data_IF_428590671696
#
_entry.id   IF_428590671696
#
_cell.length_a   1.000
_cell.length_b   1.000
_cell.length_c   1.000
_cell.angle_alpha   90.00
_cell.angle_beta   90.00
_cell.angle_gamma   90.00
#
_symmetry.space_group_name_H-M   'P 1'
#
loop_
_entity.id
_entity.type
_entity.pdbx_description
1 polymer ?
#
# COMPACT_ATOMS: atom_id res chain seq x y z
N UNK A 1 1.57 1.97 7.66
CA UNK A 1 1.75 0.91 8.20
C UNK A 1 0.68 0.29 8.80
N UNK A 2 -0.22 0.63 9.36
CA UNK A 2 -1.52 0.19 10.24
C UNK A 2 -2.68 -0.30 9.30
N UNK A 3 -2.44 -0.62 7.84
CA UNK A 3 -3.60 -1.03 7.04
C UNK A 3 -5.03 0.03 6.84
N UNK A 4 -4.28 1.08 7.52
CA UNK A 4 -6.22 2.16 7.18
C UNK A 4 -6.54 2.46 5.39
N UNK A 5 -7.67 1.79 5.91
CA UNK A 5 -8.13 2.80 4.00
C UNK A 5 -8.69 3.80 4.59
N UNK A 6 -8.14 4.77 2.97
CA UNK A 6 -9.01 6.40 3.30
C UNK A 6 -10.27 6.30 2.14
N UNK A 7 -11.49 6.40 2.50
CA UNK A 7 -12.57 6.53 1.63
C UNK A 7 -12.75 7.56 0.96
N UNK A 8 -13.60 7.85 -0.04
CA UNK A 8 -13.86 8.73 -1.10
C UNK A 8 -14.39 9.93 -0.26
N UNK A 9 -14.83 10.34 0.60
CA UNK A 9 -14.85 11.87 1.29
C UNK A 9 -13.39 12.15 1.54
N UNK A 10 -12.86 11.59 2.35
CA UNK A 10 -11.52 11.60 2.69
C UNK A 10 -10.22 12.29 1.93
N UNK A 11 -10.73 11.14 0.52
CA UNK A 11 -9.60 11.43 -0.29
C UNK A 11 -9.99 12.48 -1.49
N UNK A 12 -11.56 13.28 -1.67
CA UNK A 12 -12.01 14.62 -1.98
C UNK A 12 -11.76 15.81 -0.95
N UNK A 13 -11.53 15.76 0.17
CA UNK A 13 -11.30 16.76 1.19
C UNK A 13 -9.50 16.90 0.62
N UNK A 14 -8.66 15.82 0.70
CA UNK A 14 -7.27 16.11 0.16
C UNK A 14 -6.88 16.71 -1.25
N UNK A 15 -7.60 16.58 -2.28
CA UNK A 15 -7.75 16.86 -3.43
C UNK A 15 -8.26 18.66 -3.86
N UNK A 16 -9.32 18.60 -3.19
CA UNK A 16 -9.78 19.93 -3.10
C UNK A 16 -8.75 20.97 -1.93
N UNK A 17 -8.36 20.48 -1.17
CA UNK A 17 -7.12 21.46 -0.18
C UNK A 17 -5.60 21.15 -1.29
N UNK A 18 -5.53 20.21 -1.43
CA UNK A 18 -4.92 20.41 -2.60
C UNK A 18 -4.58 21.48 -3.79
N UNK A 19 -5.95 21.47 -4.52
CA UNK A 19 -6.09 22.33 -5.68
C UNK A 19 -6.18 23.76 -4.96
N UNK A 20 -6.88 24.11 -4.07
CA UNK A 20 -6.74 25.57 -3.45
C UNK A 20 -5.50 25.81 -2.91
N UNK A 21 -4.81 25.18 -3.50
CA UNK A 21 -2.92 25.53 -3.06
C UNK A 21 -2.24 25.68 -4.11
N UNK A 22 -2.33 25.21 -5.20
CA UNK A 22 -2.09 24.45 -6.45
C UNK A 22 -0.83 23.58 -5.50
N UNK A 23 -1.28 22.26 -5.09
CA UNK A 23 0.02 21.61 -4.75
C UNK A 23 -0.44 19.61 -5.37
N UNK A 24 0.71 19.91 -6.02
CA UNK A 24 0.73 17.80 -6.28
C UNK A 24 0.04 17.06 -5.36
N UNK A 25 -0.70 16.36 -5.42
CA UNK A 25 -0.76 14.88 -5.06
C UNK A 25 -0.02 14.13 -5.83
N UNK A 26 0.93 12.92 -4.99
CA UNK A 26 1.65 12.08 -5.25
C UNK A 26 0.57 10.97 -4.67
N UNK A 27 -0.46 10.28 -5.18
CA UNK A 27 -1.23 8.61 -4.30
C UNK A 27 -0.40 7.36 -4.15
N UNK A 28 0.70 6.93 -3.59
CA UNK A 28 1.33 5.71 -3.36
C UNK A 28 0.24 4.56 -3.24
N UNK A 29 -0.43 3.93 -4.72
CA UNK A 29 -1.26 3.00 -4.23
C UNK A 29 -0.70 1.28 -4.94
N UNK A 30 -0.01 1.25 -4.23
CA UNK A 30 0.76 0.22 -4.42
C UNK A 30 -0.28 -1.01 -3.72
N UNK A 31 -0.77 -0.71 -2.67
CA UNK A 31 -1.75 -1.40 -2.32
C UNK A 31 -3.37 -1.72 -2.31
N UNK A 32 -4.00 -0.84 -3.86
CA UNK A 32 -4.87 -0.61 -4.15
C UNK A 32 -5.97 -1.87 -4.12
N UNK A 33 -5.34 -3.23 -5.00
CA UNK A 33 -6.24 -4.27 -5.00
C UNK A 33 -6.00 -4.66 -3.37
N UNK A 34 -5.31 -4.85 -2.41
CA UNK A 34 -5.41 -5.15 -1.46
C UNK A 34 -6.23 -4.63 -0.58
N UNK A 35 -7.65 -4.76 -0.59
CA UNK A 35 -8.52 -4.27 0.56
C UNK A 35 -9.21 -5.33 0.77
N UNK A 36 -9.27 -5.55 2.25
CA UNK A 36 -9.82 -6.93 2.97
C UNK A 36 -11.38 -6.51 3.45
N UNK A 37 -11.37 -5.28 4.69
CA UNK A 37 -12.69 -5.08 4.80
C UNK A 37 -13.51 -3.79 4.44
N UNK A 38 -12.51 -3.06 4.34
CA UNK A 38 -12.63 -1.54 3.04
C UNK A 38 -11.89 -1.98 1.62
N UNK A 39 -13.21 -1.11 0.65
CA UNK A 39 -12.52 -1.38 -0.16
C UNK A 39 -11.68 0.24 -0.75
N UNK A 40 -10.19 -0.20 -1.08
CA UNK A 40 -9.58 0.97 -1.29
C UNK A 40 -10.11 1.87 -2.79
N UNK A 41 -9.90 3.37 -2.32
CA UNK A 41 -10.46 3.43 -3.90
C UNK A 41 -8.78 4.60 -4.53
N UNK A 42 -8.86 4.79 -5.93
CA UNK A 42 -8.07 5.37 -5.99
C UNK A 42 -8.22 6.83 -6.59
N UNK A 43 -7.17 7.88 -6.33
CA UNK A 43 -6.94 9.48 -5.95
C UNK A 43 -7.63 9.86 -7.81
N UNK A 44 -7.23 9.36 -8.82
CA UNK A 44 -7.91 9.46 -9.92
C UNK A 44 -9.63 8.73 -9.95
N UNK A 45 -10.01 8.32 -9.05
CA UNK A 45 -11.94 8.03 -9.19
C UNK A 45 -12.35 9.08 -9.31
N UNK A 46 -13.03 9.47 -10.30
CA UNK A 46 -14.39 10.17 -10.57
C UNK A 46 -14.81 10.83 -9.35
N UNK A 47 -15.68 10.15 -8.16
CA UNK A 47 -15.69 10.19 -7.40
C UNK A 47 -15.03 10.95 -6.23
N UNK A 48 -13.82 10.82 -6.37
CA UNK A 48 -12.61 11.66 -5.63
C UNK A 48 -12.31 12.90 -5.82
N UNK A 49 -11.80 13.19 -7.70
CA UNK A 49 -11.20 13.85 -8.50
C UNK A 49 -12.56 14.93 -9.74
N UNK A 50 -13.48 14.17 -9.65
CA UNK A 50 -14.51 15.04 -10.34
C UNK A 50 -14.42 14.59 -12.21
N UNK A 51 -12.98 13.53 -12.47
CA UNK A 51 -12.67 13.29 -13.65
C UNK A 51 -11.64 14.52 -14.20
N UNK A 52 -10.80 15.46 -13.54
CA UNK A 52 -10.59 16.18 -13.19
C UNK A 52 -8.92 16.00 -13.05
N UNK A 53 -7.91 15.55 -13.44
CA UNK A 53 -6.34 14.81 -12.83
C UNK A 53 -5.42 15.97 -12.68
N UNK A 54 -5.83 17.47 -13.26
CA UNK A 54 -5.00 18.47 -12.78
C UNK A 54 -4.17 18.48 -11.38
N UNK A 55 -2.67 18.48 -11.53
CA UNK A 55 -2.10 17.95 -10.06
C UNK A 55 -2.14 16.56 -9.07
N UNK A 56 -2.85 15.50 -9.99
CA UNK A 56 -3.05 14.56 -9.24
C UNK A 56 -1.66 13.54 -9.72
N UNK A 57 -1.49 12.59 -9.02
CA UNK A 57 -0.66 11.53 -9.49
C UNK A 57 -1.05 10.04 -9.01
N UNK A 58 -1.57 9.17 -9.64
CA UNK A 58 -1.31 7.46 -8.93
C UNK A 58 -0.30 6.96 -9.04
N UNK A 59 0.61 6.22 -8.04
CA UNK A 59 1.72 5.45 -8.04
C UNK A 59 1.26 3.92 -7.82
N UNK A 60 1.73 3.34 -9.20
CA UNK A 60 1.00 1.86 -8.73
C UNK A 60 2.24 1.24 -9.18
N UNK A 61 1.57 -0.32 -8.82
CA UNK A 61 3.43 -1.20 -8.98
C UNK A 61 2.56 -2.49 -8.96
N UNK A 62 3.44 -3.02 -9.49
CA UNK A 62 3.08 -5.03 -9.56
C UNK A 62 4.15 -6.09 -8.41
N UNK A 63 4.74 -5.44 -7.63
CA UNK A 63 5.73 -5.49 -6.23
C UNK A 63 4.56 -6.46 -5.24
N UNK A 64 3.61 -5.80 -5.20
CA UNK A 64 2.34 -6.42 -4.21
C UNK A 64 1.30 -7.27 -4.46
N UNK A 65 0.80 -6.70 -5.79
CA UNK A 65 -0.35 -7.56 -6.42
C UNK A 65 -0.04 -8.94 -7.20
N UNK A 66 0.88 -8.94 -7.83
CA UNK A 66 1.60 -9.89 -8.77
C UNK A 66 3.00 -10.21 -7.98
N UNK A 67 3.09 -10.29 -6.81
CA UNK A 67 4.40 -10.81 -6.14
C UNK A 67 6.02 -10.30 -6.71
N UNK A 68 6.47 -9.28 -7.66
CA UNK A 68 6.96 -9.10 -8.73
C UNK A 68 7.70 -8.38 -8.11
N UNK A 69 7.70 -8.30 -6.75
CA UNK A 69 9.06 -6.66 -6.47
C UNK A 69 10.03 -6.85 -6.57
N UNK A 70 10.85 -8.12 -7.17
CA UNK A 70 12.46 -7.98 -7.76
C UNK A 70 12.60 -7.14 -9.14
N UNK A 71 11.38 -7.41 -9.60
CA UNK A 71 11.16 -6.85 -11.28
C UNK A 71 11.42 -5.47 -11.31
N UNK A 72 11.15 -4.51 -10.06
CA UNK A 72 10.99 -2.86 -9.66
C UNK A 72 10.08 -2.43 -10.81
N UNK A 73 9.12 -2.74 -10.93
CA UNK A 73 8.01 -2.77 -12.37
C UNK A 73 6.84 -1.68 -10.96
N UNK A 74 6.28 -0.73 -11.89
CA UNK A 74 5.16 0.13 -11.76
C UNK A 74 5.21 1.21 -12.70
N UNK A 75 3.98 2.15 -12.62
CA UNK A 75 3.62 3.46 -13.36
C UNK A 75 2.80 4.33 -12.19
N UNK A 76 2.86 5.42 -13.29
CA UNK A 76 2.30 6.87 -12.86
C UNK A 76 1.27 7.19 -13.63
N UNK A 77 0.07 7.23 -13.14
CA UNK A 77 -0.84 7.69 -13.77
C UNK A 77 -1.41 9.02 -13.05
N UNK A 78 -2.13 10.14 -13.95
CA UNK A 78 -2.89 10.92 -13.39
C UNK A 78 -2.59 12.24 -14.49
N UNK A 79 -2.24 13.54 -14.14
CA UNK A 79 -2.17 14.43 -14.69
C UNK A 79 -0.89 14.64 -16.75
N UNK A 80 -1.27 14.72 -17.22
CA UNK A 80 -0.68 14.67 -18.68
C UNK A 80 0.49 15.19 -18.76
N UNK A 81 0.26 16.41 -17.98
CA UNK A 81 1.61 17.59 -18.32
C UNK A 81 2.68 17.02 -16.94
N UNK A 82 2.45 16.86 -16.02
CA UNK A 82 3.64 15.83 -14.70
C UNK A 82 3.74 14.92 -15.34
N UNK A 83 2.90 13.69 -16.32
CA UNK A 83 3.60 12.41 -16.36
C UNK A 83 4.74 13.04 -17.52
N UNK A 84 4.99 14.05 -18.53
CA UNK A 84 5.28 14.41 -19.51
C UNK A 84 6.93 15.05 -19.41
N UNK A 85 6.89 15.94 -18.30
CA UNK A 85 7.57 16.11 -17.10
C UNK A 85 8.73 14.84 -16.25
N UNK A 86 7.89 13.97 -15.91
CA UNK A 86 8.28 12.69 -15.51
C UNK A 86 9.03 12.01 -15.90
N UNK A 87 8.61 11.37 -17.53
CA UNK A 87 9.51 11.21 -18.43
C UNK A 87 10.39 11.80 -19.10
N UNK A 88 10.73 12.94 -19.09
CA UNK A 88 11.63 13.38 -19.65
C UNK A 88 12.65 13.09 -18.77
N UNK A 89 12.65 14.32 -17.30
CA UNK A 89 13.51 13.35 -16.58
C UNK A 89 13.97 12.17 -16.22
N UNK A 90 13.01 11.02 -16.37
CA UNK A 90 13.32 9.37 -16.12
C UNK A 90 14.46 9.32 -17.39
N UNK A 91 14.00 9.64 -18.51
CA UNK A 91 15.01 9.45 -19.33
C UNK A 91 16.41 9.86 -19.76
N UNK A 92 16.56 11.09 -19.06
CA UNK A 92 17.91 11.71 -19.03
C UNK A 92 18.90 10.94 -17.69
N UNK A 93 17.78 10.58 -16.38
CA UNK A 93 18.57 9.95 -15.39
C UNK A 93 18.95 8.25 -16.19
N UNK A 94 18.63 8.31 -16.69
CA UNK A 94 18.88 6.51 -17.62
C UNK A 94 18.12 6.00 -16.13
N UNK A 95 16.38 6.17 -15.65
CA UNK A 95 15.93 5.81 -15.00
C UNK A 95 14.52 4.98 -15.56
N UNK A 96 15.00 4.64 -17.11
CA UNK A 96 13.98 3.97 -17.83
C UNK A 96 14.04 2.33 -17.78
N UNK A 97 12.86 1.41 -17.50
CA UNK A 97 12.58 0.12 -17.50
C UNK A 97 12.96 -0.84 -18.49
N UNK A 98 14.06 -1.59 -17.96
CA UNK A 98 14.36 -2.67 -19.22
C UNK A 98 13.57 -2.95 -20.01
N UNK A 99 13.70 -3.61 -21.57
CA UNK A 99 12.75 -3.82 -22.35
C UNK A 99 12.23 -5.56 -21.92
N UNK A 100 13.07 -6.23 -21.19
CA UNK A 100 12.28 -7.69 -20.72
C UNK A 100 11.58 -7.59 -19.66
N UNK A 101 11.98 -6.62 -18.60
CA UNK A 101 11.00 -5.95 -17.64
C UNK A 101 9.31 -5.45 -18.49
N UNK A 102 9.72 -4.48 -19.26
CA UNK A 102 8.49 -3.76 -20.03
C UNK A 102 7.26 -5.23 -20.53
N UNK A 103 7.79 -6.25 -21.43
CA UNK A 103 7.28 -7.52 -21.57
C UNK A 103 6.97 -8.49 -20.55
N UNK A 104 7.22 -8.46 -19.66
CA UNK A 104 7.13 -9.13 -18.51
C UNK A 104 6.08 -8.29 -17.31
N UNK A 105 5.70 -6.94 -17.47
CA UNK A 105 5.02 -5.95 -17.10
C UNK A 105 3.33 -6.24 -17.76
N UNK A 106 3.88 -5.99 -19.22
CA UNK A 106 2.81 -6.45 -20.03
C UNK A 106 2.00 -7.75 -19.69
N UNK A 107 2.84 -9.16 -19.79
CA UNK A 107 2.10 -10.32 -19.37
C UNK A 107 1.43 -10.07 -18.21
N UNK A 108 1.72 -9.70 -17.32
CA UNK A 108 1.10 -9.92 -15.41
C UNK A 108 -0.35 -8.59 -15.74
N UNK A 109 0.25 -7.85 -16.81
CA UNK A 109 -1.29 -6.94 -16.57
C UNK A 109 -2.65 -7.04 -17.41
N UNK A 110 -1.77 -8.46 -18.17
CA UNK A 110 -3.17 -8.65 -19.29
C UNK A 110 -4.01 -10.36 -19.01
N UNK A 111 -3.53 -10.64 -17.50
CA UNK A 111 -3.41 -11.71 -16.25
C UNK A 111 -3.81 -11.20 -14.93
N UNK A 112 -5.30 -11.17 -14.94
CA UNK A 112 -5.95 -11.21 -13.88
C UNK A 112 -6.30 -12.11 -12.98
N UNK A 113 -6.13 -13.49 -13.41
CA UNK A 113 -6.29 -14.51 -12.61
C UNK A 113 -5.15 -15.04 -11.72
N UNK A 114 -3.71 -14.58 -12.16
CA UNK A 114 -2.60 -14.08 -10.79
C UNK A 114 -2.98 -13.80 -9.77
N UNK A 115 -3.25 -12.37 -10.07
CA UNK A 115 -3.89 -11.11 -8.54
C UNK A 115 -4.96 -11.79 -8.23
N UNK A 116 -5.78 -12.42 -8.93
CA UNK A 116 -6.56 -13.04 -7.83
C UNK A 116 -6.52 -14.09 -7.07
N UNK A 117 -6.03 -15.01 -7.27
CA UNK A 117 -5.19 -15.63 -6.81
C UNK A 117 -3.98 -15.48 -5.94
N UNK A 118 -3.06 -14.86 -6.03
CA UNK A 118 -2.19 -14.51 -5.59
C UNK A 118 -3.28 -13.36 -3.85
N UNK A 119 -4.01 -12.78 -4.02
CA UNK A 119 -4.56 -12.24 -3.02
C UNK A 119 -5.74 -13.03 -2.30
N UNK A 120 -5.90 -14.44 -3.13
CA UNK A 120 -6.55 -15.35 -2.07
C UNK A 120 -5.89 -15.76 -0.95
N UNK A 121 -4.65 -16.51 -1.60
CA UNK A 121 -3.30 -16.64 -0.38
C UNK A 121 -3.00 -15.56 0.62
N UNK A 122 -2.89 -14.44 0.22
CA UNK A 122 -2.83 -13.16 1.29
C UNK A 122 -4.66 -12.84 2.49
N UNK A 123 -5.37 -13.44 1.43
CA UNK A 123 -6.55 -13.88 2.30
C UNK A 123 -6.11 -14.90 3.66
N UNK A 124 -6.35 -15.92 3.09
CA UNK A 124 -6.26 -16.99 3.55
C UNK A 124 -4.98 -17.29 4.69
N UNK A 125 -3.94 -16.17 4.56
CA UNK A 125 -2.68 -16.22 5.84
C UNK A 125 -3.55 -15.17 6.63
N UNK A 126 -3.68 -13.98 6.28
CA UNK A 126 -4.27 -13.00 6.92
C UNK A 126 -5.29 -13.53 8.12
N UNK A 127 -6.43 -14.55 7.86
CA UNK A 127 -7.41 -15.21 8.50
C UNK A 127 -6.22 -16.05 9.97
N UNK A 128 -5.98 -16.65 9.58
CA UNK A 128 -4.78 -17.68 10.18
C UNK A 128 -4.04 -17.19 11.14
N UNK A 129 -3.44 -15.99 10.84
CA UNK A 129 -2.48 -15.22 11.39
C UNK A 129 -3.09 -14.13 12.38
N UNK A 130 -4.28 -13.63 12.10
CA UNK A 130 -5.34 -12.70 12.99
C UNK A 130 -5.80 -13.34 14.15
N UNK A 131 -6.49 -14.62 13.81
CA UNK A 131 -6.98 -15.13 14.63
C UNK A 131 -5.74 -15.59 15.85
N UNK A 132 -4.97 -16.16 15.19
CA UNK A 132 -3.45 -17.10 16.06
C UNK A 132 -3.10 -15.63 17.21
N UNK A 133 -3.40 -14.10 16.23
CA UNK A 133 -2.65 -13.35 17.39
C UNK A 133 -3.80 -13.30 18.24
N UNK A 134 -4.64 -12.69 17.94
CA UNK A 134 -6.16 -12.60 18.78
C UNK A 134 -6.02 -13.40 20.18
N UNK A 135 -6.30 -15.16 19.40
CA UNK A 135 -6.12 -16.11 20.51
C UNK A 135 -4.54 -16.13 21.70
N UNK A 136 -3.82 -15.19 21.20
CA UNK A 136 -2.51 -15.14 21.64
C UNK A 136 -2.96 -13.62 22.33
N UNK A 137 -4.18 -12.76 22.85
CA UNK A 137 -4.12 -11.73 23.64
C UNK A 137 -3.87 -10.30 22.96
N UNK A 138 -3.41 -10.40 21.00
CA UNK A 138 -3.76 -9.36 20.91
C UNK A 138 -4.85 -8.92 20.14
N UNK A 139 -4.77 -7.29 20.67
CA UNK A 139 -5.98 -6.68 19.53
C UNK A 139 -5.18 -6.29 18.18
N UNK A 140 -6.18 -6.59 17.37
CA UNK A 140 -5.61 -5.71 15.79
C UNK A 140 -6.19 -4.44 15.84
N UNK A 141 -6.32 -3.38 15.71
CA UNK A 141 -6.26 -1.97 15.13
C UNK A 141 -6.45 -1.96 13.58
N UNK A 142 -7.30 -1.58 12.80
CA UNK A 142 -7.03 -0.80 11.52
C UNK A 142 -6.93 -2.31 10.86
N UNK A 143 -5.98 -2.32 9.99
CA UNK A 143 -5.71 -3.56 9.49
C UNK A 143 -7.06 -3.73 8.15
N UNK A 144 -7.60 -2.51 7.73
CA UNK A 144 -8.75 -2.87 6.67
C UNK A 144 -8.25 -3.42 5.49
N UNK A 145 -6.83 -3.05 5.12
CA UNK A 145 -5.90 -3.09 3.78
C UNK A 145 -4.90 -3.47 3.54
N UNK A 146 -3.50 -3.83 2.73
CA UNK A 146 -2.19 -4.12 2.88
C UNK A 146 -1.93 -5.33 3.03
N UNK A 147 -0.73 -5.66 3.51
CA UNK A 147 -0.03 -7.20 3.88
C UNK A 147 0.38 -6.65 5.29
N UNK A 148 -0.25 -6.28 5.87
CA UNK A 148 0.22 -5.93 7.29
C UNK A 148 -0.94 -6.08 8.90
N UNK A 149 -0.90 -6.79 9.52
CA UNK A 149 -1.41 -6.55 10.48
C UNK A 149 -1.03 -5.90 11.93
N UNK A 150 -1.77 -4.75 12.30
CA UNK A 150 -1.14 -3.61 13.57
C UNK A 150 -1.84 -4.15 14.62
N UNK A 151 -0.92 -4.69 15.36
CA UNK A 151 -1.35 -5.94 16.37
C UNK A 151 -0.85 -5.05 17.74
N UNK A 152 -1.25 -4.89 18.55
CA UNK A 152 -0.94 -4.31 20.04
C UNK A 152 -1.39 -5.68 21.54
N UNK A 153 -0.44 -5.48 21.94
CA UNK A 153 -0.88 -5.76 23.42
C UNK A 153 -1.19 -5.06 24.86
N UNK A 154 -1.17 -3.78 24.43
CA UNK A 154 -1.11 -2.86 25.21
C UNK A 154 0.11 -1.95 26.01
N UNK A 155 1.01 -2.58 25.86
CA UNK A 155 2.20 -2.88 26.48
C UNK A 155 3.36 -1.55 25.46
N UNK A 156 4.75 -1.23 25.36
CA UNK A 156 5.55 -0.60 25.03
C UNK A 156 5.68 -1.73 23.74
N UNK A 157 5.87 -1.09 22.64
CA UNK A 157 6.19 -2.14 21.63
C UNK A 157 7.29 -2.79 21.41
N UNK A 158 8.50 -2.30 22.34
CA UNK A 158 9.65 -3.15 22.22
C UNK A 158 9.70 -4.10 23.01
N UNK A 159 8.90 -4.29 24.46
CA UNK A 159 8.12 -5.47 25.48
C UNK A 159 7.79 -6.62 24.40
N UNK A 160 6.68 -5.81 23.68
CA UNK A 160 6.10 -7.43 22.52
C UNK A 160 6.95 -7.53 21.68
N UNK A 161 7.74 -6.55 21.43
CA UNK A 161 8.98 -7.13 19.45
C UNK A 161 9.76 -8.56 20.72
N UNK A 162 10.42 -7.93 22.47
CA UNK A 162 11.03 -9.36 22.94
C UNK A 162 10.68 -10.23 22.97
N UNK A 163 9.33 -10.41 23.30
CA UNK A 163 8.09 -11.38 23.92
C UNK A 163 8.32 -12.37 22.72
N UNK A 164 8.05 -12.04 21.37
CA UNK A 164 7.81 -12.51 20.52
C UNK A 164 9.41 -12.78 19.54
N UNK A 165 10.49 -12.23 20.01
CA UNK A 165 11.64 -12.94 19.37
C UNK A 165 11.81 -14.01 20.55
N UNK A 166 11.83 -14.01 21.64
CA UNK A 166 12.23 -15.08 22.65
C UNK A 166 11.16 -16.56 21.94
N UNK A 167 10.00 -16.32 21.19
CA UNK A 167 9.33 -17.68 20.64
C UNK A 167 9.60 -17.64 19.15
N UNK A 168 10.81 -16.92 18.74
CA UNK A 168 11.40 -17.24 17.03
C UNK A 168 10.90 -16.66 16.08
N UNK A 169 9.65 -15.02 17.06
CA UNK A 169 9.15 -14.35 15.77
C UNK A 169 9.81 -12.92 15.54
N UNK A 170 10.10 -12.86 14.66
CA UNK A 170 10.23 -11.23 14.18
C UNK A 170 9.14 -10.57 13.40
N UNK A 171 9.10 -9.20 14.28
CA UNK A 171 8.32 -8.19 13.80
C UNK A 171 8.63 -7.01 14.10
N UNK A 172 8.26 -5.88 13.06
CA UNK A 172 8.66 -4.37 13.13
C UNK A 172 7.89 -3.41 14.41
N UNK A 173 8.82 -2.98 15.19
CA UNK A 173 8.47 -2.26 16.58
C UNK A 173 7.41 -1.17 16.20
N UNK A 174 6.04 -0.77 16.41
CA UNK A 174 5.59 0.45 15.86
C UNK A 174 5.98 1.72 15.65
N UNK A 175 6.88 2.12 16.66
CA UNK A 175 8.29 3.05 17.06
C UNK A 175 9.12 3.60 15.98
N UNK A 176 9.02 2.42 14.81
CA UNK A 176 9.66 3.14 13.55
C UNK A 176 8.53 3.90 12.50
N UNK A 177 7.35 3.74 12.79
CA UNK A 177 6.64 4.50 12.07
C UNK A 177 6.10 5.72 12.86
N UNK A 178 6.51 5.98 13.68
CA UNK A 178 6.41 7.53 14.41
C UNK A 178 5.44 7.02 15.94
N UNK A 179 5.76 8.17 17.05
CA UNK A 179 4.90 7.97 18.27
C UNK A 179 4.28 7.21 17.95
N UNK A 180 3.08 7.57 18.02
CA UNK A 180 1.68 7.31 17.62
C UNK A 180 2.02 5.53 17.75
N UNK A 181 2.87 5.19 17.05
CA UNK A 181 2.84 3.60 16.91
C UNK A 181 3.35 2.84 17.98
N UNK A 182 3.77 3.49 19.32
CA UNK A 182 5.09 3.30 20.35
C UNK A 182 4.03 1.96 20.98
N UNK A 183 3.19 1.57 21.21
CA UNK A 183 2.42 0.42 21.46
C UNK A 183 1.54 -0.76 20.76
N UNK A 184 2.34 -0.61 19.44
CA UNK A 184 2.01 -1.06 18.09
C UNK A 184 3.11 -2.14 17.67
N UNK A 185 3.11 -3.34 17.01
CA UNK A 185 4.04 -4.39 16.14
C UNK A 185 3.17 -4.68 15.14
N UNK A 186 4.28 -4.35 14.06
CA UNK A 186 3.35 -4.15 12.70
C UNK A 186 4.18 -5.91 12.30
N UNK A 187 2.97 -6.94 11.84
CA UNK A 187 3.61 -7.96 11.56
C UNK A 187 2.40 -8.37 9.91
N UNK A 188 3.95 -9.02 9.35
CA UNK A 188 3.76 -9.01 7.76
C UNK A 188 2.81 -10.57 8.05
N UNK A 189 1.94 -10.39 6.23
CA UNK A 189 1.57 -11.82 5.92
C UNK A 189 1.99 -12.71 5.30
#
# INVERSE_FOLDING_TARGET
PNGKVLGVEHLRKVVEWARARDVVVASDECYLGLGWTEQPVSILDPRVCDGDFTNLLAIHSLSKTSNMASYRTGWFAGDADLIAELVSVRRHMGLMMPGPIQHATIAALNDDSHEAEQKQRYCDRREILHDALVAAGFRIDDSEGGLYLWATRGEDCWQTVDWLAERGILVAPGSFYGPKGAQHVRVCL
#
